data_IF_170093813325
#
_entry.id   IF_170093813325
#
_cell.length_a   1.000
_cell.length_b   1.000
_cell.length_c   1.000
_cell.angle_alpha   90.00
_cell.angle_beta   90.00
_cell.angle_gamma   90.00
#
_symmetry.space_group_name_H-M   'P 1'
#
loop_
_entity.id
_entity.type
_entity.pdbx_description
1 polymer ?
#
# COMPACT_ATOMS: atom_id res chain seq x y z
N UNK A 1 -13.50 1.37 -8.24
CA UNK A 1 -12.59 -0.10 -8.99
C UNK A 1 -13.83 -1.25 -8.18
N UNK A 2 -14.58 -2.42 -9.25
CA UNK A 2 -15.32 -3.36 -9.16
C UNK A 2 -14.41 -4.27 -8.79
N UNK A 3 -14.97 -5.06 -7.73
CA UNK A 3 -14.69 -6.38 -7.01
C UNK A 3 -14.61 -7.70 -8.35
N UNK A 4 -15.17 -7.62 -8.93
CA UNK A 4 -15.31 -8.17 -10.64
C UNK A 4 -14.45 -7.70 -11.69
N UNK A 5 -13.76 -6.72 -11.82
CA UNK A 5 -12.94 -5.96 -12.51
C UNK A 5 -11.53 -6.30 -11.80
N UNK A 6 -11.39 -6.49 -10.37
CA UNK A 6 -10.17 -7.08 -9.47
C UNK A 6 -9.56 -8.22 -9.97
N UNK A 7 -11.16 -9.59 -9.64
CA UNK A 7 -10.86 -10.66 -10.03
C UNK A 7 -10.74 -11.04 -11.67
N UNK A 8 -10.25 -9.94 -12.71
CA UNK A 8 -10.15 -10.67 -13.85
C UNK A 8 -8.64 -10.34 -14.24
N UNK A 9 -7.85 -9.51 -13.03
CA UNK A 9 -6.36 -9.86 -12.79
C UNK A 9 -5.76 -10.26 -12.05
N UNK A 10 -6.69 -10.76 -10.71
CA UNK A 10 -6.27 -11.92 -9.81
C UNK A 10 -7.13 -13.34 -9.46
N UNK A 11 -6.65 -14.31 -9.10
CA UNK A 11 -6.98 -15.56 -8.86
C UNK A 11 -7.85 -15.47 -8.10
N UNK A 12 -7.27 -14.62 -7.03
CA UNK A 12 -7.45 -15.55 -5.73
C UNK A 12 -7.44 -14.02 -4.50
N UNK A 13 -8.18 -13.77 -3.16
CA UNK A 13 -7.76 -12.90 -2.12
C UNK A 13 -5.72 -13.31 -2.11
N UNK A 14 -5.27 -14.08 -1.70
CA UNK A 14 -3.68 -14.39 -1.70
C UNK A 14 -3.18 -14.03 -2.73
N UNK A 15 -3.58 -14.13 -4.04
CA UNK A 15 -2.89 -13.33 -5.26
C UNK A 15 -2.65 -12.08 -5.38
N UNK A 16 -3.67 -11.42 -5.20
CA UNK A 16 -3.90 -9.84 -4.36
C UNK A 16 -2.95 -9.49 -3.69
N UNK A 17 -2.94 -9.75 -2.18
CA UNK A 17 -1.55 -9.53 -1.05
C UNK A 17 -0.25 -10.06 -1.74
N UNK A 18 -0.09 -11.11 -2.65
CA UNK A 18 1.30 -11.49 -2.72
C UNK A 18 1.54 -10.30 -3.71
N UNK A 19 0.85 -9.76 -4.76
CA UNK A 19 1.03 -8.89 -5.41
C UNK A 19 1.34 -7.83 -4.69
N UNK A 20 0.19 -6.93 -3.83
CA UNK A 20 0.97 -6.13 -2.84
C UNK A 20 2.24 -6.15 -2.57
N UNK A 21 2.32 -7.61 -1.92
CA UNK A 21 3.71 -7.17 -1.32
C UNK A 21 5.03 -7.74 -2.24
N UNK A 22 5.03 -8.10 -3.40
CA UNK A 22 5.83 -8.13 -4.78
C UNK A 22 6.48 -6.55 -4.61
N UNK A 23 4.98 -6.09 -5.12
CA UNK A 23 5.33 -4.59 -5.47
C UNK A 23 5.95 -3.94 -4.30
N UNK A 24 5.63 -4.11 -3.22
CA UNK A 24 6.70 -3.06 -1.68
C UNK A 24 7.81 -3.23 -2.08
N UNK A 25 8.28 -4.79 -1.95
CA UNK A 25 9.03 -5.10 -2.13
C UNK A 25 10.22 -4.54 -3.38
N UNK A 26 9.83 -4.14 -4.47
CA UNK A 26 10.45 -3.76 -5.76
C UNK A 26 10.44 -2.38 -5.28
N UNK A 27 9.65 -1.88 -5.03
CA UNK A 27 9.69 -0.08 -4.10
C UNK A 27 10.80 0.09 -3.19
N UNK A 28 11.24 -0.69 -2.61
CA UNK A 28 11.90 -0.73 -1.13
C UNK A 28 13.23 -0.67 -1.69
N UNK A 29 13.32 -2.02 -2.51
CA UNK A 29 14.39 -2.17 -3.56
C UNK A 29 15.20 -0.89 -4.59
N UNK A 30 14.28 -0.07 -4.93
CA UNK A 30 14.55 0.45 -5.92
C UNK A 30 14.34 1.95 -5.40
N UNK A 31 13.84 2.18 -3.87
CA UNK A 31 14.56 3.21 -3.31
C UNK A 31 15.55 3.32 -2.04
N UNK A 32 16.22 1.76 -2.16
CA UNK A 32 17.15 1.91 -1.16
C UNK A 32 18.28 2.04 -1.28
N UNK A 33 18.86 2.33 -2.53
CA UNK A 33 20.09 3.58 -2.78
C UNK A 33 19.79 5.00 -2.48
N UNK A 34 18.64 5.64 -2.14
CA UNK A 34 18.28 6.79 -1.93
C UNK A 34 18.94 6.91 -0.16
N UNK A 35 18.52 6.11 0.59
CA UNK A 35 18.45 5.96 1.74
C UNK A 35 20.08 5.39 2.66
N UNK A 36 20.91 4.73 1.64
CA UNK A 36 21.95 4.32 1.39
C UNK A 36 21.58 2.39 2.60
N UNK A 37 20.72 2.12 1.76
CA UNK A 37 20.60 0.70 2.63
C UNK A 37 20.69 -0.37 1.69
N UNK A 38 21.26 -1.75 1.62
CA UNK A 38 20.87 -2.91 1.45
C UNK A 38 19.94 -2.96 0.07
N UNK A 39 20.02 -3.12 -1.21
CA UNK A 39 19.35 -3.19 -2.03
C UNK A 39 18.52 -4.71 -2.28
N UNK A 40 19.02 -5.31 -1.36
CA UNK A 40 18.50 -6.58 -1.15
C UNK A 40 18.38 -7.39 0.10
N UNK A 41 17.20 -8.06 0.53
CA UNK A 41 17.27 -8.65 1.61
C UNK A 41 18.08 -9.03 2.45
N UNK A 42 18.13 -8.74 4.51
CA UNK A 42 18.81 -8.87 5.52
C UNK A 42 19.20 -10.28 5.04
N UNK A 43 18.46 -11.65 4.86
CA UNK A 43 18.95 -13.11 4.56
C UNK A 43 19.99 -13.33 3.53
N UNK A 44 20.13 -12.56 2.17
CA UNK A 44 20.84 -12.54 1.33
C UNK A 44 22.41 -11.29 1.15
N UNK A 45 22.02 -10.12 1.88
CA UNK A 45 22.89 -9.37 2.42
C UNK A 45 23.32 -9.00 3.83
N UNK A 46 23.66 -10.29 4.64
CA UNK A 46 23.87 -9.77 6.20
C UNK A 46 25.22 -8.64 6.27
N UNK A 47 25.90 -8.82 5.69
CA UNK A 47 27.18 -8.05 5.92
C UNK A 47 26.68 -6.82 5.76
N UNK A 48 25.99 -6.57 4.66
CA UNK A 48 25.63 -5.05 4.65
C UNK A 48 24.65 -4.42 5.54
N UNK A 49 23.59 -5.17 5.87
CA UNK A 49 22.80 -4.74 6.76
C UNK A 49 23.62 -4.20 8.38
N UNK A 50 24.51 -5.62 8.84
CA UNK A 50 25.68 -4.69 9.73
C UNK A 50 25.96 -3.26 9.39
N UNK A 51 26.24 -2.99 8.43
CA UNK A 51 27.13 -1.18 8.44
C UNK A 51 25.84 -0.42 8.32
N UNK A 52 24.77 -0.95 8.49
CA UNK A 52 23.39 0.38 8.66
C UNK A 52 23.69 0.90 9.70
N UNK A 53 23.37 2.19 9.71
CA UNK A 53 23.06 3.05 11.44
C UNK A 53 21.57 2.80 11.23
N UNK A 54 22.07 2.92 13.01
CA UNK A 54 19.99 2.73 13.28
C UNK A 54 18.86 3.58 12.52
N UNK A 55 19.85 5.35 12.49
CA UNK A 55 19.29 6.62 11.93
C UNK A 55 18.48 6.25 10.52
N UNK A 56 19.51 5.65 9.53
CA UNK A 56 19.25 5.88 8.27
C UNK A 56 18.24 4.12 8.17
N UNK A 57 18.57 3.34 9.34
CA UNK A 57 17.53 2.18 9.46
C UNK A 57 15.98 2.77 9.79
N UNK A 58 15.95 3.78 10.72
CA UNK A 58 14.57 4.50 10.98
C UNK A 58 13.92 5.43 9.91
N UNK A 59 15.35 5.93 8.86
CA UNK A 59 14.52 6.81 7.72
C UNK A 59 14.01 6.30 6.53
N UNK A 60 14.70 5.19 6.34
CA UNK A 60 14.22 3.97 5.55
C UNK A 60 12.53 3.58 5.93
N UNK A 61 12.54 3.22 7.09
CA UNK A 61 11.37 1.87 7.41
C UNK A 61 10.32 3.24 8.01
N UNK A 62 10.79 4.25 9.24
CA UNK A 62 9.79 5.08 9.10
C UNK A 62 9.44 6.34 7.90
N UNK A 63 8.13 6.74 8.24
CA UNK A 63 7.79 8.35 7.61
C UNK A 63 8.76 9.72 8.06
N UNK A 64 9.36 10.13 6.77
CA UNK A 64 10.60 10.70 6.80
C UNK A 64 9.93 11.91 7.97
N UNK A 65 8.51 12.29 7.87
CA UNK A 65 8.22 13.74 8.49
C UNK A 65 8.29 13.11 10.21
N UNK A 66 8.99 11.73 10.71
CA UNK A 66 9.18 11.76 11.93
C UNK A 66 10.65 11.93 12.25
N UNK A 67 11.58 12.45 11.49
CA UNK A 67 12.96 12.85 11.59
C UNK A 67 12.96 14.07 12.09
N UNK A 68 13.77 14.22 13.31
CA UNK A 68 13.35 15.74 13.92
C UNK A 68 14.26 16.44 12.42
N UNK A 69 13.78 17.56 13.00
CA UNK A 69 13.90 18.80 11.83
C UNK A 69 13.72 18.66 10.24
N UNK A 70 12.67 17.67 9.92
CA UNK A 70 12.35 17.42 8.26
C UNK A 70 11.04 18.66 8.17
N UNK A 71 10.60 18.88 9.07
CA UNK A 71 9.36 19.33 8.99
C UNK A 71 10.09 20.66 9.32
N UNK A 72 10.92 21.30 9.85
CA UNK A 72 11.50 22.64 9.85
C UNK A 72 11.68 23.56 8.60
N UNK A 73 10.82 24.46 8.75
CA UNK A 73 10.13 25.49 7.53
C UNK A 73 9.50 25.15 6.54
N UNK A 74 8.97 23.80 6.83
CA UNK A 74 7.72 23.59 6.26
C UNK A 74 6.60 23.86 6.54
N UNK A 75 5.53 24.73 5.90
CA UNK A 75 4.38 25.12 6.26
C UNK A 75 3.43 25.27 5.18
N UNK A 76 1.76 24.86 5.72
CA UNK A 76 0.56 23.92 4.78
C UNK A 76 0.00 23.37 5.82
N UNK A 77 -0.89 22.45 5.35
CA UNK A 77 -1.96 21.68 5.24
C UNK A 77 -1.52 20.23 4.61
N UNK A 78 -2.10 19.26 5.46
CA UNK A 78 -1.63 18.03 4.90
C UNK A 78 -2.70 17.73 3.53
N UNK A 79 -2.78 17.73 2.93
CA UNK A 79 -3.63 17.09 1.47
C UNK A 79 -3.86 15.77 1.44
N UNK A 80 -4.63 15.39 1.04
CA UNK A 80 -5.05 14.08 1.15
C UNK A 80 -4.22 13.55 -0.37
N UNK A 81 -4.00 12.39 -0.77
CA UNK A 81 -2.99 12.79 -2.10
C UNK A 81 -4.31 12.47 -3.39
N UNK A 82 -3.51 12.84 -4.49
CA UNK A 82 -4.84 12.28 -5.92
C UNK A 82 -5.19 11.39 -6.26
N UNK A 83 -6.40 11.01 -6.22
CA UNK A 83 -7.09 9.68 -5.90
C UNK A 83 -7.26 8.72 -5.25
N UNK A 84 -7.55 9.86 -3.82
CA UNK A 84 -8.39 9.23 -2.56
C UNK A 84 -9.28 9.66 -2.36
N UNK A 85 -9.58 11.34 -3.20
CA UNK A 85 -10.95 11.70 -3.44
C UNK A 85 -11.51 10.89 -4.42
N UNK A 86 -12.82 10.20 -4.36
CA UNK A 86 -13.59 9.63 -4.86
C UNK A 86 -14.52 10.65 -5.18
N UNK A 87 -14.94 11.26 -6.01
CA UNK A 87 -16.26 12.00 -6.38
C UNK A 87 -17.59 11.12 -6.27
N UNK A 88 -18.72 11.89 -5.17
CA UNK A 88 -19.75 10.98 -4.13
C UNK A 88 -20.77 10.67 -5.57
N UNK A 89 -20.25 11.74 -6.76
CA UNK A 89 -22.03 11.88 -7.56
C UNK A 89 -21.46 10.27 -8.77
N UNK A 90 -19.96 10.47 -9.01
CA UNK A 90 -19.51 9.35 -9.94
C UNK A 90 -19.58 8.21 -9.49
N UNK A 91 -19.89 8.06 -7.83
CA UNK A 91 -19.63 6.78 -7.29
C UNK A 91 -20.82 6.26 -6.86
N UNK A 92 -21.52 7.22 -6.90
CA UNK A 92 -23.54 6.86 -6.86
C UNK A 92 -24.51 6.55 -7.79
N UNK A 93 -23.56 7.20 -9.49
CA UNK A 93 -24.15 6.68 -10.50
C UNK A 93 -23.61 5.89 -10.92
N UNK A 94 -22.15 5.11 -10.14
CA UNK A 94 -21.45 4.27 -10.91
C UNK A 94 -22.74 2.85 -10.05
N UNK A 95 -22.94 2.88 -8.37
CA UNK A 95 -23.35 2.22 -7.71
C UNK A 95 -25.17 1.61 -8.11
N UNK A 96 -25.73 2.88 -8.87
CA UNK A 96 -26.59 2.49 -9.52
C UNK A 96 -26.80 1.81 -10.96
N UNK A 97 -25.88 1.19 -11.23
CA UNK A 97 -25.73 0.72 -12.51
C UNK A 97 -25.71 -1.00 -11.83
N UNK A 98 -25.68 -1.54 -10.21
CA UNK A 98 -25.90 -2.62 -10.55
C UNK A 98 -27.20 -3.24 -9.84
N UNK A 99 -27.70 -4.01 -10.60
CA UNK A 99 -28.68 -5.18 -10.53
C UNK A 99 -29.08 -5.00 -9.14
N UNK A 100 -30.24 -5.03 -8.41
CA UNK A 100 -30.45 -5.57 -6.91
C UNK A 100 -30.00 -7.33 -6.35
N UNK A 101 -28.85 -6.93 -5.38
CA UNK A 101 -28.52 -8.73 -5.11
C UNK A 101 -29.97 -9.37 -4.38
N UNK A 102 -30.78 -10.52 -4.55
CA UNK A 102 -31.44 -10.86 -4.31
C UNK A 102 -30.63 -11.70 -3.06
N UNK A 103 -31.05 -11.95 -1.41
CA UNK A 103 -30.45 -12.64 -0.67
C UNK A 103 -30.86 -13.81 -0.68
N UNK A 104 -30.18 -15.45 -0.96
CA UNK A 104 -30.54 -16.41 -1.11
C UNK A 104 -30.43 -16.99 0.12
N UNK A 105 -30.88 -17.67 0.82
CA UNK A 105 -30.71 -18.72 2.30
C UNK A 105 -30.41 -19.85 1.89
N UNK A 106 -28.96 -19.98 2.18
CA UNK A 106 -28.49 -21.36 1.88
C UNK A 106 -28.91 -22.36 3.13
N UNK A 107 -28.88 -23.60 3.09
CA UNK A 107 -28.35 -24.49 4.60
C UNK A 107 -27.45 -24.43 4.81
N UNK A 108 -27.77 -24.44 6.61
CA UNK A 108 -26.77 -23.74 7.22
C UNK A 108 -26.08 -22.46 7.48
N UNK A 109 -26.61 -21.11 6.80
CA UNK A 109 -26.72 -19.87 7.31
C UNK A 109 -27.47 -19.32 8.09
N UNK A 110 -26.61 -19.10 9.70
CA UNK A 110 -27.01 -18.42 10.77
C UNK A 110 -27.56 -16.85 10.50
N UNK A 111 -28.76 -16.20 10.64
CA UNK A 111 -29.17 -15.47 10.18
C UNK A 111 -28.21 -14.31 9.84
#
# INVERSE_FOLDING_TARGET
MTKGALYRHYKSKRDIFNCIVERMEQQDNEQASDYDMPEDDKERMPEKYETVSLDDFASFFLCKELIPGYLDGVTGEYATPEGYLVDEQEAESFDKQFTYKEKKKVPGQIF
#
